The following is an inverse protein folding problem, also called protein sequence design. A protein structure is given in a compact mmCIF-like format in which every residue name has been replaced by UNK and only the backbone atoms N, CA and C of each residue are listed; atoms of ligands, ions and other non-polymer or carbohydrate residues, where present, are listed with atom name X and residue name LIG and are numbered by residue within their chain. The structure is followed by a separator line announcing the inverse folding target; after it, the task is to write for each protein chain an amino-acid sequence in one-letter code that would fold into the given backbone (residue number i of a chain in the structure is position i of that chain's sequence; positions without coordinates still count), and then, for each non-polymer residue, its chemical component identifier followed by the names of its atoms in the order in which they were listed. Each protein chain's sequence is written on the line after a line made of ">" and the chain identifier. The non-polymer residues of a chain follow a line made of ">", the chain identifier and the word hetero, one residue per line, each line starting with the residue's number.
data_IF_457922681627
#
_entry.id   IF_457922681627
#
_cell.length_a   1.000
_cell.length_b   1.000
_cell.length_c   1.000
_cell.angle_alpha   90.00
_cell.angle_beta   90.00
_cell.angle_gamma   90.00
#
_symmetry.space_group_name_H-M   'P 1'
#
loop_
_entity.id
_entity.type
_entity.pdbx_description
1 polymer ?
#
# COMPACT_ATOMS: atom_id res chain seq x y z
N UNK A 1 -8.41 9.99 -19.21
CA UNK A 1 -6.80 9.57 -19.04
C UNK A 1 -6.57 7.98 -18.93
N UNK A 2 -5.66 7.38 -19.93
CA UNK A 2 -5.18 6.37 -19.77
C UNK A 2 -4.43 5.81 -19.10
N UNK A 3 -5.35 4.99 -17.62
CA UNK A 3 -4.72 4.58 -16.96
C UNK A 3 -3.08 4.14 -17.01
N UNK A 4 -1.85 4.38 -16.89
CA UNK A 4 -0.53 3.89 -17.55
C UNK A 4 -0.70 2.36 -16.93
N UNK A 5 -0.95 1.61 -15.63
CA UNK A 5 -0.04 0.56 -14.41
C UNK A 5 -1.14 0.04 -14.28
N UNK A 6 -0.92 -1.19 -14.03
CA UNK A 6 -1.73 -2.40 -13.47
C UNK A 6 -1.90 -2.50 -12.11
N UNK A 7 -0.40 -2.03 -11.10
CA UNK A 7 -0.29 -1.76 -10.06
C UNK A 7 1.17 -1.13 -9.58
N UNK A 8 1.19 -0.85 -8.35
CA UNK A 8 2.01 -0.51 -8.03
C UNK A 8 2.78 -0.95 -6.99
N UNK A 9 3.66 -1.02 -6.65
CA UNK A 9 4.85 -1.69 -5.34
C UNK A 9 5.60 -0.89 -5.03
N UNK A 10 5.83 -0.48 -4.25
CA UNK A 10 6.37 0.92 -3.22
C UNK A 10 7.17 0.13 -2.01
N UNK A 11 8.00 0.73 -1.54
CA UNK A 11 9.14 0.55 -0.70
C UNK A 11 9.64 2.01 0.08
N UNK A 12 8.61 2.74 -0.01
CA UNK A 12 8.59 3.85 0.62
C UNK A 12 8.93 3.68 2.07
N UNK A 13 9.78 4.64 3.13
CA UNK A 13 9.82 4.24 3.96
C UNK A 13 8.13 4.86 5.09
N UNK A 14 6.88 4.40 4.75
CA UNK A 14 5.78 5.26 5.47
C UNK A 14 6.26 5.27 6.88
N UNK A 15 7.15 4.24 7.68
CA UNK A 15 6.28 4.54 9.44
C UNK A 15 7.29 5.83 9.96
N UNK A 16 8.66 6.31 8.69
CA UNK A 16 9.10 7.88 9.45
C UNK A 16 8.05 9.06 8.91
N UNK A 17 7.30 8.83 8.13
CA UNK A 17 6.23 10.16 8.20
C UNK A 17 5.30 9.99 8.89
N UNK A 18 4.33 11.30 9.32
CA UNK A 18 2.88 11.15 9.98
C UNK A 18 1.81 10.41 9.29
N UNK A 19 0.75 9.69 9.64
CA UNK A 19 -0.41 9.03 9.45
C UNK A 19 -0.76 9.78 8.15
N UNK A 20 -0.86 10.86 8.67
CA UNK A 20 -2.12 11.83 6.95
C UNK A 20 -1.18 11.77 6.17
N UNK A 21 0.01 11.73 5.97
CA UNK A 21 1.24 11.96 4.83
C UNK A 21 1.32 10.44 4.58
N UNK A 22 1.00 9.14 5.07
CA UNK A 22 1.06 7.93 4.57
C UNK A 22 -0.23 7.89 4.04
N UNK A 23 -1.21 8.47 4.13
CA UNK A 23 -3.17 8.35 3.53
C UNK A 23 -2.71 9.06 2.08
N UNK A 24 -2.42 10.23 2.25
CA UNK A 24 -2.10 11.26 0.90
C UNK A 24 -1.50 10.41 0.26
N UNK A 25 -0.30 9.99 0.44
CA UNK A 25 0.72 9.08 -0.58
C UNK A 25 -0.14 7.79 -0.82
N UNK A 26 -0.95 7.06 -0.14
CA UNK A 26 -1.21 5.87 -1.05
C UNK A 26 -2.65 5.90 -1.69
N UNK A 27 -3.28 7.28 -1.35
CA UNK A 27 -4.59 7.67 -2.19
C UNK A 27 -4.33 7.66 -3.56
N UNK A 28 -3.46 8.85 -3.47
CA UNK A 28 -2.10 9.56 -4.43
C UNK A 28 -2.07 8.52 -5.69
N UNK A 29 -1.30 6.98 -5.15
CA UNK A 29 -1.01 6.33 -5.71
C UNK A 29 -2.28 5.27 -6.73
N UNK A 30 -3.08 4.81 -5.73
CA UNK A 30 -3.98 4.36 -5.77
C UNK A 30 -4.71 5.06 -7.08
N UNK A 31 -5.03 6.19 -6.94
CA UNK A 31 -5.31 7.14 -8.04
C UNK A 31 -5.19 7.30 -9.26
N UNK A 32 -3.79 6.50 -9.59
CA UNK A 32 -3.21 6.31 -10.63
C UNK A 32 -3.29 4.75 -11.42
N UNK A 33 -3.83 4.10 -10.69
CA UNK A 33 -4.63 2.73 -11.41
C UNK A 33 -5.37 2.49 -10.96
N UNK A 34 -6.42 1.53 -12.40
CA UNK A 34 -8.09 1.23 -12.15
C UNK A 34 -8.18 0.72 -11.00
N UNK A 35 -10.06 0.83 -10.66
CA UNK A 35 -10.07 0.16 -8.94
C UNK A 35 -9.99 -0.81 -8.86
N UNK A 36 -9.94 -1.52 -8.46
CA UNK A 36 -9.62 -3.08 -7.86
C UNK A 36 -8.44 -3.53 -7.90
N UNK A 37 -7.65 -2.35 -8.88
CA UNK A 37 -5.85 -3.04 -8.70
C UNK A 37 -4.93 -2.54 -7.59
N UNK A 38 -4.03 -3.29 -7.02
CA UNK A 38 -3.54 -3.19 -5.96
C UNK A 38 -2.21 -2.03 -6.10
N UNK A 39 -2.08 -1.20 -5.05
CA UNK A 39 -0.74 -0.41 -4.67
C UNK A 39 -0.14 -1.56 -3.47
N UNK A 40 1.06 -2.21 -3.68
CA UNK A 40 1.84 -3.41 -2.32
C UNK A 40 2.61 -2.28 -2.35
N UNK A 41 2.49 -2.39 -0.65
CA UNK A 41 3.97 -1.89 -0.07
C UNK A 41 4.41 -2.62 0.76
N UNK A 42 5.36 -2.25 0.94
CA UNK A 42 6.82 -3.43 1.50
C UNK A 42 7.03 -2.41 2.70
N UNK A 43 7.01 -3.19 4.00
CA UNK A 43 7.04 -2.60 5.53
C UNK A 43 8.02 -3.53 6.21
N UNK A 44 9.01 -2.71 7.09
CA UNK A 44 9.80 -3.48 8.04
C UNK A 44 9.13 -3.53 9.65
N UNK A 45 7.69 -3.10 9.27
CA UNK A 45 6.74 -3.35 10.60
C UNK A 45 6.10 -4.23 10.66
N UNK A 46 6.01 -4.80 12.10
CA UNK A 46 4.97 -5.80 11.92
C UNK A 46 3.25 -5.90 11.57
N UNK A 47 3.03 -4.48 11.64
CA UNK A 47 1.75 -3.97 11.60
C UNK A 47 1.33 -3.44 10.05
N UNK A 48 0.38 -3.17 8.92
CA UNK A 48 -0.03 -2.13 8.00
C UNK A 48 0.95 -0.66 8.13
N UNK A 49 1.23 0.33 8.27
CA UNK A 49 2.03 1.20 7.75
C UNK A 49 0.87 2.32 7.47
N UNK A 50 -0.29 2.02 6.87
CA UNK A 50 -1.53 3.13 6.59
C UNK A 50 -2.53 2.43 7.27
N UNK A 51 -3.47 2.82 7.90
CA UNK A 51 -4.76 2.81 8.46
C UNK A 51 -5.94 2.41 7.78
N UNK A 52 -6.73 1.08 8.68
CA UNK A 52 -7.53 0.74 7.74
C UNK A 52 -8.73 1.88 7.33
N UNK A 53 -9.45 2.04 6.32
CA UNK A 53 -10.47 2.84 5.68
C UNK A 53 -11.15 2.00 4.86
N UNK A 54 -12.54 1.25 5.28
CA UNK A 54 -13.33 0.84 4.41
C UNK A 54 -14.02 0.97 3.52
N UNK A 55 -14.47 2.47 4.16
CA UNK A 55 -15.03 3.36 2.98
C UNK A 55 -14.49 3.69 1.70
N UNK A 56 -12.72 3.86 2.00
CA UNK A 56 -11.71 4.26 0.80
C UNK A 56 -11.15 3.00 0.10
N UNK A 57 -10.62 2.21 1.11
CA UNK A 57 -10.15 0.93 0.56
C UNK A 57 -9.98 -0.32 1.36
N UNK A 58 -9.88 -1.58 0.77
CA UNK A 58 -9.61 -2.49 1.47
C UNK A 58 -7.95 -2.78 1.61
N UNK A 59 -8.06 -3.21 2.72
CA UNK A 59 -6.41 -3.30 3.08
C UNK A 59 -6.39 -5.37 3.48
N UNK A 60 -5.51 -5.36 3.01
CA UNK A 60 -5.08 -7.12 3.31
C UNK A 60 -3.36 -7.19 3.80
N UNK A 61 -3.28 -8.02 4.48
CA UNK A 61 -2.00 -8.77 4.35
C UNK A 61 -1.90 -10.03 3.08
N UNK A 62 -0.40 -9.76 2.59
CA UNK A 62 -0.05 -10.45 1.31
C UNK A 62 0.56 -11.35 1.56
N UNK A 63 1.68 -10.95 2.25
CA UNK A 63 2.95 -11.95 2.53
C UNK A 63 4.23 -11.57 3.38
N UNK A 64 4.77 -12.37 4.06
CA UNK A 64 6.14 -12.30 4.79
C UNK A 64 6.97 -12.99 4.39
N UNK A 65 8.27 -11.79 3.76
CA UNK A 65 9.01 -12.70 2.88
C UNK A 65 10.40 -12.31 3.98
N UNK A 66 10.66 -13.51 4.13
CA UNK A 66 11.87 -13.79 5.26
C UNK A 66 13.33 -13.82 3.77
N UNK A 67 13.35 -14.22 3.14
CA UNK A 67 14.53 -13.62 2.53
C UNK A 67 14.97 -12.69 2.09
N UNK A 68 14.12 -11.10 2.27
CA UNK A 68 14.43 -9.59 2.40
C UNK A 68 15.24 -9.81 3.80
N UNK A 69 16.63 -8.98 3.68
CA UNK A 69 16.95 -8.96 5.02
C UNK A 69 17.41 -7.10 5.77
N UNK A 70 16.03 -6.69 6.43
CA UNK A 70 15.66 -7.73 7.11
C UNK A 70 14.25 -8.10 7.02
N UNK A 71 13.54 -8.95 7.34
CA UNK A 71 12.59 -9.32 6.67
C UNK A 71 11.33 -8.54 6.63
N UNK A 72 10.75 -8.83 5.71
CA UNK A 72 9.50 -7.45 5.55
C UNK A 72 8.46 -8.20 5.30
N UNK A 73 7.17 -7.28 5.83
CA UNK A 73 5.95 -7.40 6.15
C UNK A 73 5.46 -7.09 4.21
N UNK A 74 4.50 -7.42 3.30
CA UNK A 74 3.73 -6.65 2.35
C UNK A 74 2.23 -6.62 2.40
N UNK A 75 1.76 -5.42 1.80
CA UNK A 75 0.51 -5.20 2.41
C UNK A 75 -0.17 -4.92 0.97
N UNK A 76 -1.30 -4.92 0.90
CA UNK A 76 -1.85 -4.81 -0.63
C UNK A 76 -3.45 -4.08 0.15
N UNK A 77 -3.18 -2.60 -0.98
CA UNK A 77 -4.54 -1.91 -0.92
C UNK A 77 -4.91 -1.74 -1.86
N UNK A 78 -6.48 -1.67 -2.37
CA UNK A 78 -7.57 -1.68 -3.34
C UNK A 78 -8.54 -0.76 -3.02
N UNK A 79 -8.54 0.42 -4.17
CA UNK A 79 -10.06 0.80 -3.75
C UNK A 79 -11.62 -0.01 -3.64
N UNK A 80 -12.39 0.13 -3.15
CA UNK A 80 -13.41 -0.73 -3.31
C UNK A 80 -14.08 0.42 -4.08
N UNK A 81 -14.85 -0.45 -5.26
CA UNK A 81 -15.16 -0.03 -6.54
C UNK A 81 -16.61 1.25 -6.50
#
# INVERSE_FOLDING_TARGET
>A
RREKFDCVISAVPMLSFPMQQRLTLLEDLLARIPAGRPVIQITYGLLSPVLKMPDRYIVSHYDFVVRNVPPAQLWTYRRAV
#
